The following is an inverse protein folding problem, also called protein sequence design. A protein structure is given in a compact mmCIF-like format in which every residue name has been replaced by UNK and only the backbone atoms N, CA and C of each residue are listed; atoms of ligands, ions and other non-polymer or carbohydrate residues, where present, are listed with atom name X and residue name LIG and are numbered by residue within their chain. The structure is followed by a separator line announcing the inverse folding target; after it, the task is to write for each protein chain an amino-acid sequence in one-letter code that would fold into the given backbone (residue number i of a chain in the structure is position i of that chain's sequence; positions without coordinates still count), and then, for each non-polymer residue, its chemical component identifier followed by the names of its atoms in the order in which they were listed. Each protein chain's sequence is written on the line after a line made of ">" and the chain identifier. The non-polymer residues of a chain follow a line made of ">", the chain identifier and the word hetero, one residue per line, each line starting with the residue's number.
data_IF_124929475371
#
_entry.id   IF_124929475371
#
_cell.length_a   1.000
_cell.length_b   1.000
_cell.length_c   1.000
_cell.angle_alpha   90.00
_cell.angle_beta   90.00
_cell.angle_gamma   90.00
#
_symmetry.space_group_name_H-M   'P 1'
#
loop_
_entity.id
_entity.type
_entity.pdbx_description
1 polymer ?
#
# COMPACT_ATOMS: atom_id res chain seq x y z
N UNK A 1 -40.57 -8.95 14.87
CA UNK A 1 -40.59 -7.86 13.60
C UNK A 1 -39.42 -6.98 13.39
N UNK A 2 -38.86 -6.39 12.57
CA UNK A 2 -38.37 -5.01 12.30
C UNK A 2 -38.68 -4.08 11.74
N UNK A 3 -38.31 -2.81 12.95
CA UNK A 3 -39.01 -1.81 12.34
C UNK A 3 -38.61 -1.20 11.36
N UNK A 4 -39.14 -0.04 10.84
CA UNK A 4 -38.66 0.36 9.87
C UNK A 4 -37.72 1.32 10.38
N UNK A 5 -37.68 2.11 11.65
CA UNK A 5 -36.20 2.81 12.31
C UNK A 5 -35.37 1.90 12.39
N UNK A 6 -35.20 0.85 12.26
CA UNK A 6 -33.99 -0.02 12.40
C UNK A 6 -33.22 -0.24 11.05
N UNK A 7 -34.01 -0.12 9.75
CA UNK A 7 -33.67 0.28 8.42
C UNK A 7 -33.22 1.18 8.47
N UNK A 8 -33.30 2.33 8.43
CA UNK A 8 -32.76 3.89 8.36
C UNK A 8 -31.79 3.94 9.24
N UNK A 9 -31.81 3.03 10.47
CA UNK A 9 -30.02 3.17 11.36
C UNK A 9 -29.45 2.57 10.29
N UNK A 10 -29.29 1.57 9.94
CA UNK A 10 -28.36 0.83 9.45
C UNK A 10 -28.08 1.46 8.29
N UNK A 11 -29.07 2.04 7.42
CA UNK A 11 -28.12 2.60 6.00
C UNK A 11 -27.88 4.19 6.62
N UNK A 12 -28.35 4.55 7.59
CA UNK A 12 -27.51 5.76 8.12
C UNK A 12 -25.62 5.86 8.63
N UNK A 13 -25.95 4.24 9.20
CA UNK A 13 -24.55 3.78 9.65
C UNK A 13 -23.46 3.11 8.14
N UNK A 14 -24.13 2.30 7.22
CA UNK A 14 -23.73 2.58 5.83
C UNK A 14 -23.04 3.74 5.22
N UNK A 15 -23.95 4.28 5.01
CA UNK A 15 -23.73 6.23 4.93
C UNK A 15 -22.46 6.64 5.34
N UNK A 16 -22.56 6.74 6.65
CA UNK A 16 -21.49 7.58 7.32
C UNK A 16 -19.96 6.66 7.40
N UNK A 17 -20.07 5.00 7.33
CA UNK A 17 -18.87 4.49 7.69
C UNK A 17 -18.09 4.71 5.41
N UNK A 18 -19.00 4.98 4.79
CA UNK A 18 -18.66 5.22 3.16
C UNK A 18 -18.15 6.51 3.00
N UNK A 19 -18.59 7.65 3.24
CA UNK A 19 -17.96 9.06 4.41
C UNK A 19 -17.18 9.49 4.93
N UNK A 20 -16.71 8.48 5.40
CA UNK A 20 -15.43 8.58 5.98
C UNK A 20 -14.37 7.76 5.71
N UNK A 21 -14.22 7.14 4.40
CA UNK A 21 -13.19 7.18 3.62
C UNK A 21 -12.76 7.57 2.53
N UNK A 22 -11.54 7.30 2.53
CA UNK A 22 -11.24 7.89 1.11
C UNK A 22 -10.80 7.24 -0.16
N UNK A 23 -9.72 6.01 1.10
CA UNK A 23 -9.40 4.49 -0.18
C UNK A 23 -9.50 3.63 1.17
N UNK A 24 -10.30 2.71 0.74
CA UNK A 24 -10.72 1.57 1.61
C UNK A 24 -11.84 0.41 0.94
N UNK A 25 -12.07 -0.17 1.95
CA UNK A 25 -13.81 -0.67 1.89
C UNK A 25 -14.23 -0.66 3.02
N UNK A 26 -15.83 -0.96 2.69
CA UNK A 26 -16.30 -0.81 3.38
C UNK A 26 -17.07 -2.19 3.68
N UNK A 27 -16.93 -3.41 4.54
CA UNK A 27 -17.53 -5.02 4.70
C UNK A 27 -19.00 -5.03 5.37
N UNK A 28 -19.60 -5.89 4.98
CA UNK A 28 -21.14 -6.08 5.27
C UNK A 28 -20.99 -7.45 5.50
N UNK A 29 -21.42 -7.84 7.18
CA UNK A 29 -21.73 -9.53 7.40
C UNK A 29 -23.00 -9.29 7.73
N UNK A 30 -23.67 -10.26 7.11
CA UNK A 30 -25.13 -11.03 6.86
C UNK A 30 -25.68 -12.17 7.05
N UNK A 31 -25.74 -12.61 8.27
CA UNK A 31 -26.46 -13.90 8.51
C UNK A 31 -27.82 -13.43 8.74
N UNK A 32 -28.66 -15.08 8.47
CA UNK A 32 -30.09 -14.99 8.90
C UNK A 32 -30.96 -13.66 8.15
N UNK A 33 -30.47 -13.34 7.06
CA UNK A 33 -31.36 -12.01 6.92
C UNK A 33 -31.11 -10.55 7.96
N UNK A 34 -30.40 -10.73 8.63
CA UNK A 34 -29.55 -9.82 9.79
C UNK A 34 -28.27 -9.25 9.42
N UNK A 35 -27.90 -7.80 9.58
CA UNK A 35 -26.57 -7.34 9.22
C UNK A 35 -26.16 -7.54 10.94
N UNK A 36 -25.01 -8.32 10.87
CA UNK A 36 -24.27 -8.72 11.98
C UNK A 36 -23.00 -7.42 12.55
N UNK A 37 -22.55 -7.36 11.15
CA UNK A 37 -21.28 -6.40 11.59
C UNK A 37 -20.67 -5.63 10.19
N UNK A 38 -20.26 -4.47 10.58
CA UNK A 38 -20.01 -3.70 9.63
C UNK A 38 -18.72 -3.71 9.78
N UNK A 39 -17.83 -3.31 9.36
CA UNK A 39 -16.49 -3.45 8.81
C UNK A 39 -15.88 -2.54 7.80
N UNK A 40 -14.49 -1.56 8.51
CA UNK A 40 -14.75 -0.12 7.58
C UNK A 40 -12.83 -0.46 7.81
N UNK A 41 -12.44 -0.34 6.57
CA UNK A 41 -10.85 -1.21 6.44
C UNK A 41 -10.45 0.33 5.38
N UNK A 42 -9.42 1.63 6.38
CA UNK A 42 -8.51 2.21 5.56
C UNK A 42 -7.45 2.11 5.37
N UNK A 43 -7.12 2.29 3.73
CA UNK A 43 -6.48 1.82 3.09
C UNK A 43 -5.59 3.11 2.37
N UNK A 44 -4.61 3.32 3.49
CA UNK A 44 -3.17 4.57 3.44
C UNK A 44 -2.48 4.18 1.99
N UNK A 45 -2.72 4.87 1.33
CA UNK A 45 -1.08 4.55 -0.01
C UNK A 45 -0.18 5.19 0.08
N UNK A 46 1.16 4.52 0.49
CA UNK A 46 2.19 5.12 0.06
C UNK A 46 3.30 4.77 -0.72
N UNK A 47 4.20 6.04 -0.85
CA UNK A 47 4.96 5.93 -2.28
C UNK A 47 6.41 5.67 -1.22
N UNK A 48 6.50 4.40 -1.18
CA UNK A 48 8.25 4.32 -0.51
C UNK A 48 8.96 3.31 -1.67
N UNK A 49 9.95 4.61 -2.10
CA UNK A 49 11.09 3.74 -2.71
C UNK A 49 11.96 2.90 -2.12
N UNK A 50 11.80 1.45 -2.32
CA UNK A 50 13.20 0.72 -1.73
C UNK A 50 13.78 0.77 -2.35
N UNK A 51 15.28 1.27 -1.33
CA UNK A 51 16.41 1.09 -1.88
C UNK A 51 16.33 0.05 -3.29
N UNK A 52 16.89 0.08 -4.40
CA UNK A 52 17.49 -1.16 -4.90
C UNK A 52 18.43 -1.52 -4.25
N UNK A 53 18.39 -2.93 -3.39
CA UNK A 53 19.74 -3.89 -3.10
C UNK A 53 20.96 -3.83 -4.20
N UNK A 54 21.89 -3.61 -4.06
CA UNK A 54 22.86 -3.52 -4.80
C UNK A 54 23.06 -4.95 -5.27
N UNK A 55 22.66 -5.73 -6.30
CA UNK A 55 22.33 -7.06 -6.71
C UNK A 55 23.98 -7.59 -7.13
N UNK A 56 24.17 -8.36 -6.20
CA UNK A 56 25.55 -8.80 -6.48
C UNK A 56 26.01 -9.75 -7.79
N UNK A 57 25.07 -9.19 -8.83
CA UNK A 57 25.16 -9.38 -10.05
C UNK A 57 26.49 -8.65 -11.17
N UNK A 58 27.04 -7.86 -10.97
CA UNK A 58 27.94 -7.19 -11.25
C UNK A 58 29.68 -7.87 -11.27
N UNK A 59 29.81 -8.94 -12.26
CA UNK A 59 31.13 -9.28 -12.86
C UNK A 59 31.69 -8.28 -12.69
N UNK A 60 32.91 -8.08 -12.04
CA UNK A 60 34.36 -7.71 -12.62
C UNK A 60 34.78 -7.71 -13.79
N UNK A 61 34.78 -5.79 -14.25
CA UNK A 61 35.70 -5.81 -15.76
C UNK A 61 37.04 -4.75 -14.89
N UNK A 62 37.71 -5.06 -14.11
CA UNK A 62 38.92 -4.11 -13.47
C UNK A 62 39.64 -3.97 -14.75
N UNK A 63 39.78 -2.90 -15.45
CA UNK A 63 40.64 -1.92 -16.46
C UNK A 63 40.86 -1.22 -15.85
N UNK A 64 42.24 -1.38 -15.28
CA UNK A 64 42.87 -1.03 -14.18
C UNK A 64 43.88 -0.27 -16.06
N UNK A 65 43.25 0.72 -16.57
CA UNK A 65 44.89 1.68 -17.11
C UNK A 65 45.22 2.37 -16.49
N UNK A 66 46.49 2.03 -15.23
CA UNK A 66 47.42 2.45 -15.21
C UNK A 66 48.52 2.86 -16.19
N UNK A 67 48.43 3.96 -16.67
CA UNK A 67 48.90 4.85 -17.52
C UNK A 67 50.43 5.09 -16.46
N UNK A 68 51.23 4.87 -17.03
CA UNK A 68 52.64 5.37 -16.31
C UNK A 68 53.40 6.42 -17.38
N UNK A 69 53.41 7.30 -16.48
CA UNK A 69 53.68 8.58 -17.52
C UNK A 69 55.29 8.51 -17.95
N UNK A 70 55.81 9.47 -18.65
CA UNK A 70 56.93 9.58 -18.89
C UNK A 70 57.83 10.09 -18.03
N UNK A 71 59.26 9.95 -17.71
CA UNK A 71 60.14 10.28 -17.45
C UNK A 71 61.22 10.16 -18.66
N UNK A 72 61.09 11.52 -18.82
CA UNK A 72 62.03 11.78 -19.52
C UNK A 72 63.23 12.36 -19.30
N UNK A 73 64.79 11.97 -19.29
CA UNK A 73 66.45 12.27 -19.31
C UNK A 73 66.81 12.45 -18.14
N UNK A 74 68.25 12.04 -17.64
CA UNK A 74 69.27 12.47 -18.11
C UNK A 74 70.44 11.73 -18.42
#
# INVERSE_FOLDING_TARGET
>A
MHSQKDKVAIIGEIQKALDDIIFGSVELYVQNRKVTQITVRHIKKTNVEMEKTPRADSQSEVNLKIGIDKQKSV
#
